data_IF_239173992640
#
_entry.id   IF_239173992640
#
_cell.length_a   1.000
_cell.length_b   1.000
_cell.length_c   1.000
_cell.angle_alpha   90.00
_cell.angle_beta   90.00
_cell.angle_gamma   90.00
#
_symmetry.space_group_name_H-M   'P 1'
#
loop_
_entity.id
_entity.type
_entity.pdbx_description
1 polymer ?
#
# COMPACT_ATOMS: atom_id res chain seq x y z
N UNK A 1 13.16 9.42 25.75
CA UNK A 1 12.59 10.86 26.33
C UNK A 1 13.56 11.60 25.59
N UNK A 2 13.61 11.84 24.15
CA UNK A 2 14.21 13.11 23.59
C UNK A 2 13.34 14.18 23.66
N UNK A 3 13.55 15.70 24.15
CA UNK A 3 12.73 16.53 23.52
C UNK A 3 13.84 17.59 23.17
N UNK A 4 12.98 17.55 21.53
CA UNK A 4 13.61 18.46 20.45
C UNK A 4 12.87 19.62 21.14
N UNK A 5 14.37 20.90 20.75
CA UNK A 5 14.08 21.79 21.39
C UNK A 5 13.40 22.58 19.74
N UNK A 6 12.41 22.69 19.53
CA UNK A 6 11.90 23.84 18.95
C UNK A 6 12.13 25.25 19.14
N UNK A 7 13.41 25.68 19.23
CA UNK A 7 13.45 26.79 18.76
C UNK A 7 12.83 27.76 18.01
N UNK A 8 11.80 28.68 18.07
CA UNK A 8 11.20 29.60 17.42
C UNK A 8 11.61 29.78 15.93
N UNK A 9 11.26 29.36 15.14
CA UNK A 9 12.53 30.38 13.97
C UNK A 9 11.23 31.33 13.38
N UNK A 10 11.66 32.51 13.22
CA UNK A 10 10.55 33.85 13.14
C UNK A 10 10.42 33.41 12.00
N UNK A 11 8.45 33.43 11.81
CA UNK A 11 7.57 33.30 10.35
C UNK A 11 8.32 34.61 9.51
N UNK A 12 8.91 33.88 8.84
CA UNK A 12 9.68 35.37 7.84
C UNK A 12 8.69 35.59 6.76
N UNK A 13 8.44 36.81 6.53
CA UNK A 13 7.46 37.25 6.12
C UNK A 13 7.16 36.87 4.65
N UNK A 14 5.98 36.35 4.31
CA UNK A 14 5.79 35.50 2.59
C UNK A 14 6.44 36.25 1.86
N UNK A 15 7.44 35.55 1.39
CA UNK A 15 8.26 36.18 0.08
C UNK A 15 7.27 36.37 -1.26
N UNK A 16 8.06 37.76 -2.20
CA UNK A 16 6.63 38.18 -3.00
C UNK A 16 6.68 37.52 -3.97
N UNK A 17 5.04 37.60 -4.09
CA UNK A 17 4.54 36.23 -5.11
C UNK A 17 4.79 36.85 -6.43
N UNK A 18 5.62 37.75 -7.17
CA UNK A 18 6.56 37.92 -7.89
C UNK A 18 7.26 37.10 -8.92
N UNK A 19 6.92 37.17 -10.50
CA UNK A 19 7.94 36.01 -11.10
C UNK A 19 8.89 36.91 -12.10
N UNK A 20 9.88 36.59 -12.16
CA UNK A 20 10.58 36.62 -12.76
C UNK A 20 10.58 37.16 -14.60
N UNK A 21 10.70 38.45 -14.83
CA UNK A 21 10.12 38.90 -16.09
C UNK A 21 10.75 38.02 -17.19
N UNK A 22 9.76 37.39 -18.13
CA UNK A 22 10.36 36.68 -19.43
C UNK A 22 12.03 36.92 -19.68
N UNK A 23 12.63 37.91 -19.67
CA UNK A 23 13.89 38.35 -20.49
C UNK A 23 14.67 37.55 -18.80
N UNK A 24 14.40 38.17 -17.69
CA UNK A 24 15.16 37.20 -16.73
C UNK A 24 15.17 36.04 -16.44
N UNK A 25 13.85 35.36 -16.97
CA UNK A 25 13.85 33.66 -16.78
C UNK A 25 14.38 32.72 -17.85
N UNK A 26 14.90 33.87 -19.08
CA UNK A 26 15.68 33.06 -20.21
C UNK A 26 17.11 33.31 -19.57
N UNK A 27 17.40 34.26 -19.40
CA UNK A 27 18.89 34.46 -19.05
C UNK A 27 18.92 33.44 -17.14
N UNK A 28 18.48 33.06 -16.44
CA UNK A 28 18.84 32.48 -15.96
C UNK A 28 18.52 30.93 -16.35
N UNK A 29 17.72 30.72 -16.98
CA UNK A 29 18.17 28.92 -17.86
C UNK A 29 18.89 29.00 -18.32
N UNK A 30 19.68 29.63 -19.13
CA UNK A 30 20.52 29.95 -19.80
C UNK A 30 21.88 29.67 -19.21
N UNK A 31 22.39 30.57 -17.62
CA UNK A 31 23.19 30.56 -16.83
C UNK A 31 23.17 28.91 -16.04
N UNK A 32 21.85 28.46 -16.04
CA UNK A 32 21.69 27.10 -15.08
C UNK A 32 22.33 25.98 -15.89
N UNK A 33 21.61 26.09 -17.49
CA UNK A 33 21.88 24.82 -18.88
C UNK A 33 23.41 24.91 -18.82
N UNK A 34 24.14 26.25 -18.75
CA UNK A 34 25.55 25.80 -19.77
C UNK A 34 26.39 25.46 -18.32
N UNK A 35 26.17 25.67 -16.56
CA UNK A 35 26.62 24.85 -15.70
C UNK A 35 27.13 23.67 -16.02
N UNK A 36 28.25 22.95 -15.98
CA UNK A 36 28.98 21.65 -16.15
C UNK A 36 28.71 20.93 -15.18
N UNK A 37 28.77 21.66 -13.80
CA UNK A 37 27.72 20.88 -12.55
C UNK A 37 26.42 20.64 -12.48
N UNK A 38 25.61 21.33 -12.42
CA UNK A 38 24.19 21.25 -12.66
C UNK A 38 24.19 20.21 -13.86
N UNK A 39 24.42 20.12 -14.64
CA UNK A 39 24.13 19.17 -15.81
C UNK A 39 24.63 17.83 -15.27
N UNK A 40 25.74 17.51 -14.50
CA UNK A 40 26.59 16.28 -14.07
C UNK A 40 25.32 15.78 -12.82
N UNK A 41 24.93 16.92 -12.11
CA UNK A 41 24.41 16.56 -10.86
C UNK A 41 22.58 16.24 -11.61
N UNK A 42 22.36 16.54 -12.47
CA UNK A 42 20.92 16.49 -12.93
C UNK A 42 21.28 15.39 -13.71
N UNK A 43 21.94 14.18 -14.28
CA UNK A 43 22.25 13.21 -14.79
C UNK A 43 22.59 11.98 -13.68
N UNK A 44 23.23 12.47 -12.57
CA UNK A 44 23.93 11.28 -11.79
C UNK A 44 22.39 11.15 -10.60
N UNK A 45 22.15 11.94 -10.67
CA UNK A 45 20.83 11.90 -9.66
C UNK A 45 19.89 11.03 -9.80
N UNK A 46 19.18 9.82 -8.82
CA UNK A 46 17.84 9.05 -9.01
C UNK A 46 16.59 9.66 -8.65
N UNK A 47 17.00 10.81 -8.09
CA UNK A 47 15.95 11.40 -6.85
C UNK A 47 15.56 12.73 -8.08
N UNK A 48 13.68 12.76 -7.92
CA UNK A 48 13.89 14.03 -8.54
C UNK A 48 14.22 15.36 -7.94
N UNK A 49 14.87 15.95 -9.32
CA UNK A 49 15.92 17.25 -9.03
C UNK A 49 15.22 18.70 -9.60
N UNK A 50 15.19 19.70 -8.69
CA UNK A 50 14.34 20.68 -9.34
C UNK A 50 15.38 22.03 -9.10
N UNK A 51 16.04 22.79 -10.29
CA UNK A 51 17.02 23.87 -9.98
C UNK A 51 15.90 25.29 -10.05
N UNK A 52 15.52 25.44 -9.20
CA UNK A 52 14.67 27.34 -9.01
C UNK A 52 15.15 28.59 -8.56
N UNK A 53 15.13 29.42 -8.51
CA UNK A 53 15.35 30.94 -9.34
C UNK A 53 14.62 30.75 -7.66
N UNK A 54 15.10 32.50 -7.68
CA UNK A 54 14.62 33.50 -6.23
C UNK A 54 13.14 33.47 -5.99
N UNK A 55 12.36 33.14 -7.16
CA UNK A 55 11.22 33.62 -7.63
C UNK A 55 10.04 32.14 -7.60
N UNK A 56 10.98 31.11 -6.93
CA UNK A 56 10.61 29.88 -7.10
C UNK A 56 10.32 29.11 -8.25
N UNK A 57 10.49 29.53 -9.24
CA UNK A 57 10.00 29.00 -10.91
C UNK A 57 10.93 28.23 -11.06
N UNK A 58 10.78 26.90 -11.94
CA UNK A 58 11.90 25.93 -12.12
C UNK A 58 12.65 26.18 -13.32
N UNK A 59 14.06 26.37 -13.41
CA UNK A 59 14.77 26.74 -14.48
C UNK A 59 15.70 25.33 -14.75
N UNK A 60 15.84 24.21 -14.29
CA UNK A 60 16.28 22.90 -15.01
C UNK A 60 15.52 21.71 -14.03
N UNK A 61 14.98 20.29 -14.37
CA UNK A 61 14.76 19.80 -13.87
C UNK A 61 15.46 18.07 -14.51
N UNK A 62 15.78 17.24 -13.77
CA UNK A 62 16.36 16.21 -14.31
C UNK A 62 15.05 14.87 -14.77
N UNK A 63 15.23 13.87 -15.19
CA UNK A 63 14.35 12.90 -15.89
C UNK A 63 14.55 12.00 -14.95
N UNK A 64 14.10 12.15 -13.84
CA UNK A 64 13.67 10.65 -12.77
C UNK A 64 12.71 10.38 -12.83
N UNK A 65 12.26 8.65 -12.76
CA UNK A 65 11.16 8.30 -13.06
C UNK A 65 10.10 9.02 -11.79
N UNK A 66 10.11 9.11 -10.73
CA UNK A 66 9.05 10.40 -9.83
C UNK A 66 8.58 11.66 -10.78
N UNK A 67 9.36 12.28 -11.23
CA UNK A 67 8.93 13.38 -11.98
C UNK A 67 8.49 13.52 -13.59
N UNK A 68 8.61 12.24 -14.34
CA UNK A 68 8.34 11.86 -15.46
C UNK A 68 6.73 11.30 -14.83
N UNK A 69 6.32 9.89 -14.07
CA UNK A 69 5.59 10.15 -13.87
C UNK A 69 3.91 11.22 -12.75
N UNK A 70 4.80 12.43 -12.84
CA UNK A 70 4.09 13.50 -11.49
C UNK A 70 4.11 14.78 -13.07
N UNK A 71 4.51 14.48 -14.13
CA UNK A 71 4.53 15.95 -15.04
C UNK A 71 2.96 15.37 -15.50
N UNK A 72 2.21 16.10 -15.80
CA UNK A 72 1.20 16.31 -16.87
C UNK A 72 1.12 17.61 -17.68
N UNK A 73 2.12 18.65 -17.71
CA UNK A 73 2.53 19.65 -18.63
C UNK A 73 3.85 18.76 -19.44
N UNK A 74 3.76 19.23 -20.75
CA UNK A 74 4.96 19.43 -21.45
C UNK A 74 6.37 20.12 -20.94
N UNK A 75 6.03 20.99 -20.35
CA UNK A 75 6.95 22.42 -20.31
C UNK A 75 7.16 22.12 -18.46
N UNK A 76 8.14 22.42 -18.03
CA UNK A 76 8.34 22.87 -16.73
C UNK A 76 9.15 23.72 -16.13
N UNK A 77 9.62 24.19 -17.36
CA UNK A 77 10.23 25.42 -17.18
C UNK A 77 9.65 26.97 -16.96
N UNK A 78 9.61 27.72 -15.83
CA UNK A 78 8.91 29.25 -15.17
C UNK A 78 7.52 28.65 -14.50
N UNK A 79 7.66 27.19 -14.39
CA UNK A 79 6.46 26.73 -13.39
C UNK A 79 7.12 26.95 -11.89
N UNK A 80 6.17 27.31 -11.18
CA UNK A 80 6.63 26.52 -9.30
C UNK A 80 6.32 25.33 -9.56
N UNK A 81 6.43 24.82 -8.59
CA UNK A 81 6.73 23.07 -8.13
C UNK A 81 5.34 22.43 -8.05
N UNK A 82 4.13 23.37 -7.27
CA UNK A 82 3.25 22.63 -7.43
C UNK A 82 2.22 22.81 -8.66
N UNK A 83 2.73 23.99 -9.45
CA UNK A 83 2.30 23.71 -10.96
C UNK A 83 2.93 23.16 -11.44
N UNK A 84 3.66 22.66 -11.32
CA UNK A 84 4.10 21.43 -12.38
C UNK A 84 3.85 20.56 -11.92
N UNK A 85 3.72 19.73 -10.32
CA UNK A 85 2.86 18.43 -9.80
C UNK A 85 1.34 18.47 -9.66
N UNK A 86 0.54 20.08 -10.17
CA UNK A 86 -1.01 19.79 -11.21
C UNK A 86 -0.91 19.62 -9.43
N UNK A 87 -0.62 20.28 -8.23
CA UNK A 87 -1.20 20.47 -7.19
C UNK A 87 -2.60 21.12 -6.79
N UNK A 88 -3.51 21.08 -6.58
CA UNK A 88 -5.44 21.71 -6.79
C UNK A 88 -5.01 23.15 -6.04
N UNK A 89 -4.03 23.17 -4.83
CA UNK A 89 -3.89 24.31 -4.53
C UNK A 89 -3.25 25.35 -5.30
N UNK A 90 -2.88 24.86 -6.15
CA UNK A 90 -2.02 25.94 -6.52
C UNK A 90 -2.53 26.87 -7.91
N UNK A 91 -3.63 26.40 -7.96
CA UNK A 91 -5.09 26.75 -8.96
C UNK A 91 -5.70 27.56 -8.11
N UNK A 92 -5.96 27.81 -6.70
CA UNK A 92 -7.10 28.49 -5.95
C UNK A 92 -6.33 29.82 -5.93
N UNK A 93 -5.20 30.43 -6.41
CA UNK A 93 -5.02 31.94 -6.20
C UNK A 93 -4.52 32.34 -6.98
N UNK A 94 -5.07 33.45 -8.12
CA UNK A 94 -4.42 34.17 -9.26
C UNK A 94 -2.89 34.21 -9.14
N UNK A 95 -1.75 34.14 -7.92
CA UNK A 95 -0.39 34.49 -8.24
C UNK A 95 0.00 32.93 -7.92
N UNK A 96 -0.67 31.46 -8.29
CA UNK A 96 -0.54 30.33 -8.07
C UNK A 96 0.12 29.94 -6.87
N UNK A 97 1.32 28.79 -7.15
CA UNK A 97 1.46 28.16 -6.47
C UNK A 97 2.62 28.90 -5.01
N UNK A 98 1.91 28.52 -3.89
CA UNK A 98 2.71 29.17 -2.52
C UNK A 98 2.32 30.74 -2.38
N UNK A 99 0.67 30.53 -2.51
CA UNK A 99 0.03 32.24 -2.65
C UNK A 99 -1.13 31.69 -1.37
N UNK A 100 -1.59 30.81 -1.13
CA UNK A 100 -2.79 30.31 -0.73
C UNK A 100 -2.29 29.50 0.82
N UNK A 101 -3.05 30.20 1.85
CA UNK A 101 -3.18 30.01 3.37
C UNK A 101 -2.59 28.43 3.14
N UNK A 102 -2.77 27.49 2.83
CA UNK A 102 -2.63 26.14 2.73
C UNK A 102 -1.10 25.92 2.62
N UNK A 103 -0.42 26.59 1.68
CA UNK A 103 0.48 26.52 1.44
C UNK A 103 2.06 26.87 2.36
N UNK A 104 1.42 27.81 3.37
CA UNK A 104 2.54 27.85 4.53
C UNK A 104 2.60 26.92 5.27
N UNK A 105 1.77 25.32 5.34
CA UNK A 105 1.59 23.72 5.84
C UNK A 105 2.58 22.97 4.47
N UNK A 106 3.14 23.62 3.52
CA UNK A 106 3.49 22.45 2.49
C UNK A 106 4.44 22.43 3.13
N UNK A 107 5.41 20.84 3.34
CA UNK A 107 6.87 20.77 3.35
C UNK A 107 7.83 21.41 2.19
N UNK A 108 6.91 21.38 0.55
CA UNK A 108 7.82 21.71 -0.48
C UNK A 108 7.73 23.46 -0.18
N UNK A 109 7.50 24.20 0.12
CA UNK A 109 7.15 25.30 0.44
C UNK A 109 7.77 25.58 1.37
N UNK A 110 7.87 25.29 2.59
CA UNK A 110 8.92 25.51 3.62
C UNK A 110 10.15 25.19 3.63
N UNK A 111 10.48 24.28 3.16
CA UNK A 111 12.25 23.52 2.64
C UNK A 111 12.13 24.47 2.09
N UNK A 112 11.99 25.00 0.76
CA UNK A 112 12.78 26.29 -0.33
C UNK A 112 12.67 27.80 0.40
N UNK A 113 11.80 28.01 0.72
CA UNK A 113 11.50 29.43 1.66
C UNK A 113 12.52 29.70 2.97
N UNK A 114 12.62 28.48 3.65
CA UNK A 114 13.75 28.17 4.86
C UNK A 114 15.58 28.21 4.34
N UNK A 115 15.24 27.47 3.38
CA UNK A 115 16.51 27.73 2.51
C UNK A 115 17.20 28.68 1.97
N UNK A 116 16.19 29.32 1.17
CA UNK A 116 16.31 30.42 0.75
C UNK A 116 16.66 31.67 1.51
N UNK A 117 15.77 31.75 2.61
CA UNK A 117 16.16 32.60 3.60
C UNK A 117 17.44 32.45 5.21
N UNK A 118 17.48 31.28 5.04
CA UNK A 118 18.80 30.94 5.94
C UNK A 118 19.85 30.37 5.26
N UNK A 119 20.00 30.55 4.04
CA UNK A 119 20.91 29.75 3.32
C UNK A 119 21.67 28.36 3.66
N UNK A 120 20.95 27.63 4.57
CA UNK A 120 21.04 26.33 4.99
C UNK A 120 20.29 25.17 3.79
N UNK A 121 21.01 23.66 3.97
CA UNK A 121 19.97 23.08 3.58
C UNK A 121 18.96 22.98 4.40
N UNK A 122 17.31 22.54 4.11
CA UNK A 122 16.45 22.71 4.93
C UNK A 122 15.70 21.19 4.48
N UNK A 123 15.13 20.02 5.23
CA UNK A 123 14.23 19.23 4.79
C UNK A 123 13.20 18.92 5.78
N UNK A 124 12.13 18.63 4.47
CA UNK A 124 10.72 18.94 5.03
C UNK A 124 10.10 17.37 4.47
N UNK A 125 8.99 17.08 5.34
CA UNK A 125 8.18 16.00 4.34
C UNK A 125 7.03 16.64 3.86
N UNK A 126 6.37 15.93 2.92
CA UNK A 126 5.19 16.72 2.12
C UNK A 126 4.17 15.90 1.35
N UNK A 127 3.42 16.10 2.16
CA UNK A 127 2.42 15.22 1.31
C UNK A 127 1.42 16.15 -0.09
N UNK A 128 2.09 15.81 -1.27
CA UNK A 128 1.72 16.21 -2.34
C UNK A 128 0.25 15.61 -2.64
N UNK A 129 -0.39 16.14 -2.98
CA UNK A 129 -1.85 15.68 -4.02
C UNK A 129 -1.53 16.62 -5.49
N UNK A 130 -1.89 15.29 -5.93
CA UNK A 130 -1.73 15.55 -7.55
C UNK A 130 -2.92 15.07 -8.35
N UNK A 131 -2.96 15.80 -9.67
CA UNK A 131 -4.21 15.36 -10.40
C UNK A 131 -5.34 15.70 -9.57
N UNK A 132 -7.10 16.09 -10.29
CA UNK A 132 -8.11 16.39 -9.59
C UNK A 132 -9.03 15.06 -9.81
N UNK A 133 -9.89 15.04 -8.51
CA UNK A 133 -11.18 14.08 -8.72
C UNK A 133 -10.82 13.12 -8.43
N UNK A 134 -11.63 11.85 -9.32
CA UNK A 134 -11.58 10.79 -9.29
C UNK A 134 -9.50 10.09 -9.49
N UNK A 135 -9.26 10.80 -10.27
CA UNK A 135 -7.24 10.33 -10.57
C UNK A 135 -6.61 11.06 -9.59
N UNK A 136 -7.22 11.57 -8.64
CA UNK A 136 -6.18 12.37 -7.56
C UNK A 136 -5.09 11.27 -6.77
N UNK A 137 -3.95 11.66 -6.98
CA UNK A 137 -2.96 10.81 -6.09
C UNK A 137 -2.49 11.41 -5.02
N UNK A 138 -2.33 10.97 -3.96
CA UNK A 138 -1.28 11.16 -2.70
C UNK A 138 -0.19 10.30 -2.37
N UNK A 139 0.75 11.50 -2.23
CA UNK A 139 2.48 11.17 -2.60
C UNK A 139 2.76 11.83 -1.37
N UNK A 140 3.68 11.14 -0.40
CA UNK A 140 4.40 11.49 0.78
C UNK A 140 5.92 11.64 -0.03
N UNK A 141 6.16 12.99 0.11
CA UNK A 141 7.89 13.19 -0.20
C UNK A 141 8.83 14.16 0.62
N UNK A 142 9.80 13.61 0.32
CA UNK A 142 11.16 13.67 1.46
C UNK A 142 11.26 15.10 0.44
N UNK A 143 11.26 16.42 0.95
CA UNK A 143 11.98 17.46 0.23
C UNK A 143 12.96 18.14 0.97
N UNK A 144 14.24 18.17 0.01
CA UNK A 144 15.47 18.61 0.67
C UNK A 144 15.72 19.80 0.07
N UNK A 145 16.09 21.18 -0.05
CA UNK A 145 16.19 22.41 -0.33
C UNK A 145 17.74 22.92 -0.03
N UNK A 146 18.61 23.00 -1.10
CA UNK A 146 19.96 23.38 -0.56
C UNK A 146 20.28 24.39 -1.57
N UNK A 147 20.54 26.22 -1.10
CA UNK A 147 21.14 27.45 -1.82
C UNK A 147 22.13 26.62 -2.42
N UNK A 148 22.41 27.21 -3.47
CA UNK A 148 23.85 27.13 -4.56
C UNK A 148 24.26 28.38 -5.10
N UNK A 149 25.37 28.63 -5.16
CA UNK A 149 25.51 30.12 -5.87
C UNK A 149 26.10 29.39 -7.51
N UNK A 150 25.57 29.84 -8.68
CA UNK A 150 26.39 29.82 -10.00
C UNK A 150 26.07 31.25 -10.30
N UNK A 151 27.69 31.14 -11.04
CA UNK A 151 28.28 32.05 -11.51
C UNK A 151 27.58 33.88 -10.69
N UNK A 152 27.36 34.20 -9.26
CA UNK A 152 27.43 34.85 -8.11
C UNK A 152 26.11 35.05 -7.96
N UNK A 153 25.50 34.77 -8.16
CA UNK A 153 23.98 34.59 -8.07
C UNK A 153 23.48 32.98 -7.70
N UNK A 154 22.20 33.24 -6.69
CA UNK A 154 21.74 32.51 -5.61
C UNK A 154 20.40 31.45 -6.75
N UNK A 155 20.49 30.34 -6.57
CA UNK A 155 19.63 29.42 -6.93
C UNK A 155 19.01 28.21 -5.61
N UNK A 156 17.87 27.33 -6.20
CA UNK A 156 17.65 27.00 -5.00
C UNK A 156 17.59 25.59 -5.89
N UNK A 157 18.70 24.61 -5.16
CA UNK A 157 18.58 22.96 -5.72
C UNK A 157 17.69 21.88 -4.77
N UNK A 158 16.63 21.37 -5.26
CA UNK A 158 15.38 20.63 -4.77
C UNK A 158 15.79 19.63 -4.86
N UNK A 159 15.51 18.42 -3.82
CA UNK A 159 15.66 16.94 -4.17
C UNK A 159 14.26 16.88 -3.50
N UNK A 160 13.74 15.49 -4.38
CA UNK A 160 11.94 15.18 -4.13
C UNK A 160 12.62 13.19 -4.02
N UNK A 161 11.87 12.99 -2.96
CA UNK A 161 12.32 11.33 -3.34
C UNK A 161 10.99 10.96 -2.50
N UNK A 162 10.38 10.19 -3.27
CA UNK A 162 8.99 9.40 -2.10
C UNK A 162 9.44 8.72 -1.66
N UNK A 163 8.78 9.18 -0.64
CA UNK A 163 8.63 8.19 0.76
C UNK A 163 7.53 7.92 1.11
N UNK A 164 6.18 7.27 0.30
CA UNK A 164 5.04 6.41 0.58
C UNK A 164 5.28 5.23 0.90
N UNK A 165 6.13 4.63 0.30
CA UNK A 165 6.25 3.46 1.00
C UNK A 165 7.38 2.79 2.24
N UNK A 166 7.97 3.97 2.71
CA UNK A 166 8.69 3.75 3.53
C UNK A 166 7.64 4.12 4.99
N UNK A 167 6.99 5.14 4.89
CA UNK A 167 5.85 5.45 5.81
C UNK A 167 4.54 4.79 5.66
N UNK A 168 4.26 4.08 4.86
CA UNK A 168 3.45 3.19 4.88
C UNK A 168 4.06 1.62 5.39
N UNK A 169 5.19 1.18 5.39
CA UNK A 169 5.52 0.48 6.43
C UNK A 169 5.80 0.48 7.74
N UNK A 170 5.78 1.65 8.10
CA UNK A 170 6.48 2.20 9.14
C UNK A 170 5.24 2.17 9.82
N UNK A 171 3.89 3.09 9.30
CA UNK A 171 2.63 2.46 10.05
C UNK A 171 1.97 1.55 10.49
N UNK A 172 2.39 0.78 9.59
CA UNK A 172 1.98 -0.73 9.51
C UNK A 172 2.81 -1.45 11.16
N UNK A 173 4.38 -1.15 10.69
CA UNK A 173 4.86 -1.71 12.07
C UNK A 173 4.18 -1.51 13.28
N UNK A 174 4.25 0.09 13.40
CA UNK A 174 3.38 0.79 14.54
C UNK A 174 1.85 0.03 15.04
N UNK A 175 1.26 -0.14 13.66
CA UNK A 175 -0.22 -0.98 13.93
C UNK A 175 0.14 -2.56 14.55
N UNK A 176 0.83 -3.02 14.03
CA UNK A 176 1.61 -4.24 14.86
C UNK A 176 1.85 -4.58 15.77
N UNK A 177 3.20 -3.75 16.35
CA UNK A 177 3.78 -3.42 17.61
C UNK A 177 2.51 -3.41 18.27
N UNK A 178 1.88 -2.08 17.99
CA UNK A 178 0.36 -2.30 19.46
C UNK A 178 -0.52 -3.06 19.54
N UNK A 179 -0.87 -3.87 18.33
CA UNK A 179 -1.69 -4.65 18.45
C UNK A 179 -1.50 -6.34 19.30
N UNK A 180 -0.19 -6.44 19.10
CA UNK A 180 0.92 -7.28 19.72
C UNK A 180 1.33 -7.12 21.37
N UNK A 181 1.31 -5.78 21.38
CA UNK A 181 1.45 -5.57 23.07
C UNK A 181 0.09 -5.43 23.76
N UNK A 182 -1.01 -5.10 22.68
CA UNK A 182 -2.78 -5.04 23.45
C UNK A 182 -2.96 -6.94 23.78
N UNK A 183 -2.49 -7.82 22.64
CA UNK A 183 -2.91 -9.28 23.07
C UNK A 183 -1.45 -9.65 24.11
N UNK A 184 -0.41 -9.35 24.09
CA UNK A 184 0.30 -9.38 25.63
C UNK A 184 -0.22 -8.92 26.47
N UNK A 185 -0.52 -7.99 26.81
CA UNK A 185 -1.31 -7.33 27.84
C UNK A 185 -2.46 -8.12 28.68
N UNK A 186 -3.18 -8.47 27.34
CA UNK A 186 -4.31 -9.10 27.66
C UNK A 186 -3.92 -10.46 28.13
N UNK A 187 -3.20 -11.38 27.52
CA UNK A 187 -2.20 -12.46 28.31
C UNK A 187 -1.78 -12.54 29.85
N UNK A 188 -1.12 -11.08 29.74
CA UNK A 188 -1.10 -10.75 31.30
C UNK A 188 -2.35 -10.78 32.27
N UNK A 189 -2.97 -10.05 31.81
CA UNK A 189 -4.39 -10.37 32.94
C UNK A 189 -5.14 -11.51 32.72
N UNK A 190 -5.08 -12.28 32.07
CA UNK A 190 -5.38 -13.55 31.87
C UNK A 190 -5.00 -14.78 33.29
N UNK A 191 -3.36 -14.43 32.49
CA UNK A 191 -2.21 -15.39 33.48
C UNK A 191 -2.25 -14.68 34.83
N UNK A 192 -2.43 -13.24 35.30
CA UNK A 192 -3.20 -13.29 36.63
C UNK A 192 -4.35 -13.58 37.02
N UNK A 193 -5.46 -13.90 36.44
CA UNK A 193 -7.07 -14.43 36.72
C UNK A 193 -6.46 -15.85 36.58
N UNK A 194 -5.54 -16.53 35.90
CA UNK A 194 -5.29 -18.14 35.98
C UNK A 194 -5.02 -18.71 37.23
N UNK A 195 -4.17 -17.48 37.82
CA UNK A 195 -3.00 -17.93 39.27
C UNK A 195 -4.00 -17.58 40.21
N UNK A 196 -5.13 -16.53 40.52
CA UNK A 196 -6.01 -15.83 41.33
C UNK A 196 -7.14 -16.63 41.60
N UNK A 197 -7.62 -17.52 40.46
CA UNK A 197 -8.89 -18.41 40.32
C UNK A 197 -8.71 -19.68 40.47
N UNK A 198 -10.00 -20.10 41.10
CA UNK A 198 -10.42 -21.75 41.01
C UNK A 198 -11.24 -22.00 40.26
N UNK A 199 -11.86 -23.19 39.86
CA UNK A 199 -13.13 -24.02 39.51
C UNK A 199 -12.95 -23.07 37.90
N UNK A 200 -14.37 -23.00 37.44
CA UNK A 200 -14.82 -22.50 36.13
C UNK A 200 -14.16 -21.24 35.93
N UNK A 201 -13.91 -20.17 36.77
CA UNK A 201 -12.73 -19.31 36.18
C UNK A 201 -11.80 -19.35 35.55
N UNK A 202 -10.71 -20.20 36.49
CA UNK A 202 -9.52 -20.60 36.10
C UNK A 202 -9.62 -21.57 34.85
N UNK A 203 -10.99 -22.21 34.31
CA UNK A 203 -10.85 -22.99 33.08
C UNK A 203 -10.84 -22.25 32.04
N UNK A 204 -12.36 -21.23 31.97
CA UNK A 204 -12.13 -19.74 31.35
C UNK A 204 -10.81 -19.42 31.22
N UNK A 205 -9.76 -19.27 31.96
CA UNK A 205 -8.50 -18.10 31.98
C UNK A 205 -7.82 -19.44 30.95
N UNK A 206 -7.54 -20.18 31.07
CA UNK A 206 -6.96 -21.68 30.52
C UNK A 206 -7.49 -21.12 28.95
N UNK A 207 -8.10 -21.57 28.85
CA UNK A 207 -9.08 -21.52 27.13
C UNK A 207 -8.75 -19.94 26.69
N UNK A 208 -8.42 -18.75 27.10
CA UNK A 208 -8.68 -17.19 26.69
C UNK A 208 -7.27 -17.42 26.41
N UNK A 209 -6.16 -17.72 27.43
CA UNK A 209 -4.89 -17.63 27.15
C UNK A 209 -4.36 -18.90 25.93
N UNK A 210 -5.07 -19.64 26.01
CA UNK A 210 -4.81 -21.16 24.44
C UNK A 210 -4.93 -19.99 23.36
N UNK A 211 -6.59 -19.38 23.25
CA UNK A 211 -6.86 -19.02 22.06
C UNK A 211 -6.37 -17.64 21.91
N UNK A 212 -5.68 -16.62 23.13
CA UNK A 212 -4.84 -15.63 22.52
C UNK A 212 -3.61 -15.83 22.17
N UNK A 213 -2.65 -16.68 22.83
CA UNK A 213 -1.46 -17.57 22.21
C UNK A 213 -1.61 -17.78 20.50
N UNK A 214 -2.60 -18.44 19.83
CA UNK A 214 -2.62 -19.00 18.99
C UNK A 214 -3.14 -17.83 18.32
N UNK A 215 -3.86 -17.07 18.28
CA UNK A 215 -3.94 -16.09 17.36
C UNK A 215 -2.62 -14.86 17.63
N UNK A 216 -1.80 -14.93 18.81
CA UNK A 216 -0.17 -14.19 18.49
C UNK A 216 0.44 -15.20 17.66
N UNK A 217 0.55 -16.28 17.53
CA UNK A 217 1.60 -17.33 16.74
C UNK A 217 0.90 -16.39 15.15
N UNK A 218 -0.13 -16.78 14.99
CA UNK A 218 -0.64 -16.63 13.69
C UNK A 218 -0.38 -15.12 12.94
N UNK A 219 0.11 -14.51 13.58
CA UNK A 219 -0.30 -13.23 13.54
C UNK A 219 1.16 -12.51 13.10
N UNK A 220 1.82 -13.46 13.76
CA UNK A 220 3.29 -13.49 14.09
C UNK A 220 4.01 -14.10 12.31
N UNK A 221 3.42 -15.47 12.34
CA UNK A 221 3.91 -16.29 11.20
C UNK A 221 3.01 -15.10 10.00
N UNK A 222 1.81 -14.86 9.82
CA UNK A 222 1.33 -13.75 8.67
C UNK A 222 2.83 -13.11 8.16
N UNK A 223 2.74 -12.03 9.56
CA UNK A 223 3.72 -11.03 9.03
C UNK A 223 5.26 -11.20 9.11
N UNK A 224 5.22 -12.27 9.22
CA UNK A 224 6.44 -13.05 8.71
C UNK A 224 7.06 -13.12 6.90
N UNK A 225 5.86 -14.14 7.30
CA UNK A 225 5.55 -14.45 5.65
C UNK A 225 5.40 -13.46 4.60
N UNK A 226 4.90 -12.11 4.64
CA UNK A 226 4.76 -11.43 4.47
C UNK A 226 5.88 -10.17 4.30
N UNK A 227 6.99 -10.37 4.95
CA UNK A 227 8.31 -9.56 4.71
C UNK A 227 8.83 -10.91 4.03
N UNK A 228 8.72 -11.87 4.08
CA UNK A 228 9.38 -12.63 3.21
C UNK A 228 9.63 -12.73 1.76
N UNK A 229 8.22 -12.20 1.70
CA UNK A 229 7.19 -12.21 0.30
C UNK A 229 7.87 -10.82 -0.10
N UNK A 230 7.57 -9.90 0.50
CA UNK A 230 7.90 -8.39 -0.07
C UNK A 230 10.06 -8.39 -0.05
N UNK A 231 10.41 -8.80 0.46
CA UNK A 231 12.16 -8.89 0.32
C UNK A 231 12.57 -9.80 -1.22
N UNK A 232 11.31 -10.79 -1.54
CA UNK A 232 11.84 -11.90 -2.57
C UNK A 232 12.60 -13.03 -2.02
N UNK A 233 12.58 -13.33 -0.55
CA UNK A 233 13.34 -14.15 0.17
C UNK A 233 12.60 -15.18 0.07
N UNK A 234 11.10 -15.43 -0.15
CA UNK A 234 9.94 -16.41 0.28
C UNK A 234 10.57 -17.16 -0.76
N UNK A 235 10.40 -18.59 -0.50
CA UNK A 235 10.70 -19.85 -1.36
C UNK A 235 9.15 -20.66 -1.37
N UNK A 236 8.57 -20.97 -2.05
CA UNK A 236 7.36 -21.65 -2.76
C UNK A 236 7.61 -23.42 -2.22
N UNK A 237 7.21 -23.89 -1.65
CA UNK A 237 7.41 -24.98 -1.46
C UNK A 237 6.59 -26.36 -2.31
N UNK A 238 6.27 -26.06 -3.71
CA UNK A 238 5.29 -27.21 -4.68
C UNK A 238 5.52 -28.58 -4.60
N UNK A 239 4.25 -29.30 -3.74
CA UNK A 239 4.18 -30.23 -3.83
C UNK A 239 2.49 -30.53 -4.89
N UNK A 240 2.53 -31.50 -5.34
CA UNK A 240 0.96 -32.04 -5.78
C UNK A 240 0.10 -32.05 -4.54
N UNK A 241 -0.89 -31.84 -4.40
CA UNK A 241 -2.04 -31.66 -3.78
C UNK A 241 -3.14 -31.97 -4.37
N UNK A 242 -4.46 -32.46 -3.84
CA UNK A 242 -5.52 -31.99 -4.31
C UNK A 242 -6.15 -30.99 -3.86
N UNK A 243 -7.56 -30.25 -4.35
CA UNK A 243 -8.13 -29.50 -3.95
C UNK A 243 -9.03 -30.06 -2.57
N UNK A 244 -9.91 -31.27 -2.45
CA UNK A 244 -10.75 -31.68 -1.67
C UNK A 244 -9.99 -31.80 -0.49
N UNK A 245 -8.50 -32.36 -0.50
CA UNK A 245 -7.63 -32.26 0.78
C UNK A 245 -7.19 -30.63 1.42
N UNK A 246 -7.40 -29.51 0.80
CA UNK A 246 -7.37 -27.90 0.80
C UNK A 246 -8.12 -27.67 1.62
N UNK A 247 -9.67 -28.16 0.96
CA UNK A 247 -10.83 -27.74 1.43
C UNK A 247 -11.40 -28.20 2.61
N UNK A 248 -11.11 -29.50 2.51
CA UNK A 248 -11.16 -30.17 4.19
C UNK A 248 -10.62 -29.69 5.09
N UNK A 249 -9.18 -29.12 5.23
CA UNK A 249 -8.49 -28.23 5.95
C UNK A 249 -8.85 -27.60 6.41
N UNK A 250 -9.40 -26.64 5.64
CA UNK A 250 -9.74 -25.38 5.87
C UNK A 250 -10.99 -25.65 6.57
N UNK A 251 -12.27 -26.53 6.51
CA UNK A 251 -13.15 -26.59 6.71
C UNK A 251 -13.30 -27.23 8.32
N UNK A 252 -11.90 -27.87 8.84
CA UNK A 252 -11.46 -28.01 10.08
C UNK A 252 -11.11 -26.76 10.87
N UNK A 253 -10.25 -25.97 10.32
CA UNK A 253 -9.31 -25.04 10.99
C UNK A 253 -10.84 -24.13 11.42
N UNK A 254 -12.08 -23.84 10.67
CA UNK A 254 -13.31 -22.89 11.08
C UNK A 254 -14.17 -23.80 11.17
N UNK A 255 -14.22 -24.82 12.04
CA UNK A 255 -15.43 -25.61 12.67
C UNK A 255 -15.77 -24.60 14.21
N UNK A 256 -14.65 -24.31 14.54
CA UNK A 256 -15.42 -23.72 15.73
C UNK A 256 -15.49 -22.69 15.85
N UNK A 257 -14.94 -21.31 14.40
CA UNK A 257 -15.33 -20.50 14.18
C UNK A 257 -16.56 -20.33 14.05
N UNK A 258 -17.28 -21.10 13.21
CA UNK A 258 -18.87 -21.25 12.79
C UNK A 258 -19.64 -21.35 14.13
N UNK A 259 -19.61 -21.79 15.19
CA UNK A 259 -20.49 -22.28 16.18
C UNK A 259 -20.19 -21.44 17.08
N UNK A 260 -19.26 -20.41 17.11
CA UNK A 260 -18.95 -19.06 18.08
C UNK A 260 -19.36 -17.89 17.58
N UNK A 261 -19.76 -17.88 15.96
CA UNK A 261 -20.07 -16.42 15.29
C UNK A 261 -21.60 -16.81 14.44
N UNK A 262 -22.11 -18.25 14.79
CA UNK A 262 -23.62 -18.04 14.45
C UNK A 262 -23.83 -17.85 13.21
N UNK A 263 -22.79 -18.27 12.25
CA UNK A 263 -22.51 -18.37 10.35
C UNK A 263 -22.40 -19.96 10.29
N UNK A 264 -22.64 -20.05 9.32
CA UNK A 264 -22.50 -21.08 8.66
C UNK A 264 -21.59 -21.04 7.32
N UNK A 265 -20.39 -22.42 7.35
CA UNK A 265 -19.51 -22.58 6.14
C UNK A 265 -19.81 -23.88 4.96
N UNK A 266 -20.32 -24.14 3.99
CA UNK A 266 -20.66 -24.47 2.89
C UNK A 266 -19.44 -24.61 1.79
N UNK A 267 -18.92 -25.95 2.21
CA UNK A 267 -17.39 -26.41 1.06
C UNK A 267 -18.41 -26.89 -0.26
N UNK A 268 -17.53 -27.19 -1.00
CA UNK A 268 -17.83 -27.84 -2.13
C UNK A 268 -16.99 -28.20 -2.96
N UNK A 269 -16.56 -29.54 -3.24
CA UNK A 269 -15.70 -29.95 -4.12
C UNK A 269 -16.59 -30.52 -5.63
N UNK A 270 -15.86 -29.08 -6.63
CA UNK A 270 -16.51 -29.55 -8.00
C UNK A 270 -15.54 -30.02 -9.04
N UNK A 271 -14.24 -30.18 -8.75
CA UNK A 271 -13.21 -30.67 -9.57
C UNK A 271 -12.98 -32.03 -8.83
N UNK A 272 -13.13 -33.13 -7.89
CA UNK A 272 -13.22 -33.99 -8.06
C UNK A 272 -11.88 -34.92 -9.01
N UNK A 273 -10.86 -35.35 -8.32
CA UNK A 273 -9.58 -36.30 -9.12
C UNK A 273 -8.37 -35.46 -9.67
N UNK A 274 -8.80 -33.90 -9.59
CA UNK A 274 -7.75 -32.87 -10.24
C UNK A 274 -6.26 -32.79 -8.97
N UNK A 275 -5.48 -33.17 -9.77
CA UNK A 275 -3.98 -32.47 -9.19
C UNK A 275 -3.76 -31.47 -9.37
N UNK A 276 -3.20 -30.01 -8.42
CA UNK A 276 -2.84 -29.34 -8.53
C UNK A 276 -1.39 -29.36 -7.79
N UNK A 277 -0.18 -28.46 -8.48
CA UNK A 277 1.11 -28.50 -7.98
C UNK A 277 1.57 -27.36 -7.78
N UNK A 278 1.45 -27.28 -6.13
CA UNK A 278 0.92 -25.59 -5.77
C UNK A 278 2.06 -25.73 -4.13
N UNK A 279 2.03 -24.71 -3.38
CA UNK A 279 2.47 -24.53 -2.19
C UNK A 279 0.76 -24.90 -1.69
N UNK A 280 0.38 -25.62 -0.69
CA UNK A 280 -0.39 -25.88 0.25
C UNK A 280 -0.51 -24.72 1.34
N UNK A 281 0.60 -24.49 2.03
CA UNK A 281 0.89 -23.51 3.13
C UNK A 281 0.32 -22.16 2.86
N UNK A 282 0.74 -21.95 1.45
CA UNK A 282 0.58 -20.22 0.93
C UNK A 282 -1.02 -20.44 0.84
N UNK A 283 -1.09 -21.48 -0.19
CA UNK A 283 -2.32 -21.07 -0.48
C UNK A 283 -3.41 -20.96 0.70
N UNK A 284 -3.56 -22.22 1.75
CA UNK A 284 -4.25 -22.12 2.56
C UNK A 284 -4.33 -21.28 3.25
N UNK A 285 -3.56 -20.29 3.33
CA UNK A 285 -3.17 -18.63 3.67
C UNK A 285 -4.26 -18.05 3.02
N UNK A 286 -4.05 -17.86 1.37
CA UNK A 286 -4.93 -16.89 0.95
C UNK A 286 -6.42 -17.56 1.07
N UNK A 287 -6.68 -18.86 0.84
CA UNK A 287 -7.95 -19.27 1.37
C UNK A 287 -8.73 -18.86 2.58
N UNK A 288 -7.84 -18.84 3.56
CA UNK A 288 -8.04 -18.88 5.07
C UNK A 288 -8.18 -17.03 5.17
N UNK A 289 -7.51 -16.36 4.35
CA UNK A 289 -8.15 -14.65 4.47
C UNK A 289 -9.29 -14.85 3.79
N UNK A 290 -9.22 -15.33 2.75
CA UNK A 290 -10.70 -14.76 1.91
C UNK A 290 -11.87 -15.25 2.46
N UNK A 291 -11.80 -16.54 3.86
CA UNK A 291 -12.84 -16.85 4.39
C UNK A 291 -13.05 -15.97 5.49
N UNK A 292 -12.15 -15.82 6.09
CA UNK A 292 -12.25 -14.88 7.52
C UNK A 292 -13.00 -13.34 6.78
N UNK A 293 -12.14 -12.66 5.44
CA UNK A 293 -13.15 -11.76 5.53
C UNK A 293 -14.48 -11.88 4.86
N UNK A 294 -14.63 -12.77 4.46
CA UNK A 294 -16.37 -13.19 3.96
C UNK A 294 -16.95 -13.55 4.84
N UNK A 295 -16.70 -14.18 6.45
CA UNK A 295 -17.15 -14.11 7.99
C UNK A 295 -17.47 -13.01 8.19
N UNK A 296 -16.51 -12.00 8.28
CA UNK A 296 -16.66 -11.25 9.05
C UNK A 296 -17.53 -10.18 8.40
N UNK A 297 -17.84 -10.13 6.95
CA UNK A 297 -18.53 -9.49 5.89
C UNK A 297 -20.09 -10.03 6.13
N UNK A 298 -20.38 -11.05 6.63
CA UNK A 298 -21.56 -11.98 6.56
C UNK A 298 -22.52 -11.48 7.89
N UNK A 299 -23.74 -10.85 7.89
CA UNK A 299 -24.30 -11.05 9.02
C UNK A 299 -24.70 -12.36 10.35
N UNK A 300 -24.96 -12.05 10.90
CA UNK A 300 -25.81 -13.59 11.97
C UNK A 300 -26.68 -14.34 11.45
N UNK A 301 -26.66 -15.47 11.49
CA UNK A 301 -27.15 -16.30 10.61
C UNK A 301 -26.79 -16.60 9.00
N UNK A 302 -26.18 -16.34 8.92
CA UNK A 302 -25.49 -16.05 7.45
C UNK A 302 -24.99 -17.10 6.96
N UNK A 303 -25.02 -17.31 5.65
CA UNK A 303 -23.88 -18.58 4.99
C UNK A 303 -22.54 -18.19 3.95
N UNK A 304 -21.44 -18.36 4.27
CA UNK A 304 -20.24 -18.50 3.61
C UNK A 304 -20.15 -19.54 2.30
N UNK A 305 -19.60 -19.10 1.44
CA UNK A 305 -19.54 -20.40 0.83
C UNK A 305 -18.14 -20.41 -0.03
N UNK A 306 -17.73 -21.69 0.23
CA UNK A 306 -16.45 -22.23 -0.42
C UNK A 306 -16.43 -23.51 -1.15
N UNK A 307 -15.43 -23.33 -2.63
CA UNK A 307 -15.64 -24.00 -3.62
C UNK A 307 -14.61 -23.92 -4.30
N UNK A 308 -14.23 -24.90 -5.14
CA UNK A 308 -13.20 -25.44 -6.07
C UNK A 308 -14.24 -25.65 -7.85
N UNK A 309 -13.30 -25.04 -8.59
CA UNK A 309 -14.36 -25.66 -9.46
C UNK A 309 -13.05 -25.51 -10.72
N UNK A 310 -13.19 -26.61 -11.93
CA UNK A 310 -12.38 -26.44 -12.84
C UNK A 310 -12.74 -25.59 -14.05
N UNK A 311 -11.91 -24.54 -14.49
CA UNK A 311 -12.02 -23.53 -15.34
C UNK A 311 -11.37 -23.57 -16.87
N UNK A 312 -11.48 -23.76 -17.84
CA UNK A 312 -11.31 -23.64 -18.97
C UNK A 312 -10.95 -22.80 -19.75
N UNK A 313 -9.75 -22.29 -19.97
CA UNK A 313 -9.38 -21.06 -20.59
C UNK A 313 -9.94 -20.88 -22.57
N UNK A 314 -10.19 -19.68 -22.42
CA UNK A 314 -11.12 -19.50 -23.79
C UNK A 314 -10.08 -19.46 -24.90
N UNK A 315 -10.20 -20.57 -25.76
CA UNK A 315 -9.72 -20.97 -26.72
C UNK A 315 -9.68 -19.90 -27.90
N UNK A 316 -8.62 -18.80 -27.75
CA UNK A 316 -8.38 -17.70 -29.00
C UNK A 316 -7.92 -18.82 -30.26
N UNK A 317 -8.85 -18.63 -30.69
CA UNK A 317 -8.70 -19.00 -32.34
C UNK A 317 -6.72 -18.69 -32.68
N UNK A 318 -6.19 -19.93 -32.72
CA UNK A 318 -5.15 -20.04 -33.44
C UNK A 318 -3.64 -20.54 -33.12
N UNK A 319 -3.44 -20.57 -31.55
CA UNK A 319 -2.96 -21.26 -30.94
C UNK A 319 -2.85 -22.01 -29.75
N UNK A 320 -2.28 -23.13 -29.51
CA UNK A 320 -2.18 -24.43 -28.77
C UNK A 320 -2.01 -24.31 -27.39
N UNK A 321 -2.51 -22.98 -26.55
CA UNK A 321 -2.29 -22.60 -25.34
C UNK A 321 -4.08 -22.72 -24.40
N UNK A 322 -4.48 -24.00 -24.17
CA UNK A 322 -5.56 -24.07 -23.31
C UNK A 322 -4.68 -23.80 -21.65
N UNK A 323 -4.97 -22.65 -21.38
CA UNK A 323 -4.52 -22.52 -19.81
C UNK A 323 -5.65 -23.47 -18.88
N UNK A 324 -6.32 -24.44 -18.90
CA UNK A 324 -7.13 -24.74 -18.10
C UNK A 324 -6.30 -24.78 -16.53
N UNK A 325 -7.42 -24.34 -15.55
CA UNK A 325 -6.89 -23.80 -14.39
C UNK A 325 -7.82 -24.33 -13.02
N UNK A 326 -8.07 -24.46 -11.95
CA UNK A 326 -8.43 -24.83 -10.77
C UNK A 326 -8.63 -23.50 -10.11
N UNK A 327 -10.07 -22.78 -9.96
CA UNK A 327 -10.43 -21.82 -9.32
C UNK A 327 -10.97 -22.00 -7.93
N UNK A 328 -10.36 -21.42 -6.70
CA UNK A 328 -10.99 -21.20 -5.66
C UNK A 328 -11.93 -20.48 -5.45
N UNK A 329 -13.19 -20.46 -5.18
CA UNK A 329 -14.08 -19.48 -4.78
C UNK A 329 -14.86 -19.05 -3.37
N UNK A 330 -14.85 -17.97 -3.25
CA UNK A 330 -15.55 -17.67 -1.58
C UNK A 330 -16.54 -16.40 -2.03
N UNK A 331 -17.44 -17.24 -1.55
CA UNK A 331 -18.63 -16.03 -1.76
C UNK A 331 -19.39 -15.76 -0.22
N UNK A 332 -19.61 -14.06 -0.23
CA UNK A 332 -20.54 -13.52 1.07
C UNK A 332 -21.76 -13.01 0.55
N UNK A 333 -22.70 -12.85 1.66
CA UNK A 333 -23.62 -11.92 0.85
C UNK A 333 -23.43 -10.38 1.01
N UNK A 334 -22.64 -9.49 1.34
CA UNK A 334 -22.19 -8.20 1.60
C UNK A 334 -21.55 -7.67 0.39
N UNK A 335 -22.05 -6.75 0.13
CA UNK A 335 -21.27 -5.32 -1.24
C UNK A 335 -19.89 -4.75 -0.63
N UNK A 336 -19.19 -5.10 -1.15
CA UNK A 336 -18.35 -3.60 -1.22
C UNK A 336 -18.23 -2.70 -1.79
N UNK A 337 -18.92 -1.63 -1.14
CA UNK A 337 -18.71 -0.20 -1.74
C UNK A 337 -18.06 0.04 -3.13
N UNK A 338 -18.20 0.99 -4.05
CA UNK A 338 -18.14 0.96 -4.96
C UNK A 338 -16.92 1.77 -5.01
N UNK A 339 -16.78 2.99 -3.69
CA UNK A 339 -15.61 3.71 -3.36
C UNK A 339 -14.60 2.73 -2.52
N UNK A 340 -14.97 1.73 -2.42
CA UNK A 340 -13.72 0.91 -1.84
C UNK A 340 -13.22 0.17 -2.67
N UNK A 341 -14.13 -0.75 -3.53
CA UNK A 341 -13.93 -1.79 -4.42
C UNK A 341 -12.01 -1.19 -4.86
N UNK A 342 -11.70 -0.27 -5.69
CA UNK A 342 -10.39 0.06 -6.24
C UNK A 342 -9.36 0.05 -5.57
N UNK A 343 -9.82 -0.49 -3.73
CA UNK A 343 -8.97 0.05 -2.68
C UNK A 343 -8.52 -1.28 -2.02
N UNK A 344 -8.98 -2.24 -2.68
CA UNK A 344 -9.27 -3.58 -1.89
C UNK A 344 -8.21 -4.17 -1.65
N UNK A 345 -7.20 -4.43 -2.47
CA UNK A 345 -6.05 -5.25 -2.59
C UNK A 345 -4.76 -4.16 -2.46
N UNK A 346 -4.88 -2.99 -1.85
CA UNK A 346 -3.75 -2.01 -1.65
C UNK A 346 -3.69 -2.15 -0.07
N UNK A 347 -2.04 -2.37 0.20
CA UNK A 347 -1.35 -2.26 0.88
C UNK A 347 -2.20 -1.53 2.30
N UNK A 348 -2.25 -1.63 3.76
CA UNK A 348 -2.65 -1.17 4.40
C UNK A 348 -4.16 -0.97 4.52
N UNK A 349 -4.68 -0.90 3.18
CA UNK A 349 -6.22 -0.65 3.44
C UNK A 349 -7.20 -1.10 3.85
N UNK A 350 -7.80 -0.34 5.28
CA UNK A 350 -8.98 -0.90 5.67
C UNK A 350 -9.83 -0.36 5.86
N UNK A 351 -11.27 -0.99 5.74
CA UNK A 351 -12.38 -0.52 6.43
C UNK A 351 -13.34 -0.76 7.85
N UNK A 352 -12.47 -1.41 8.56
CA UNK A 352 -12.47 -1.93 10.04
C UNK A 352 -11.97 -0.91 10.95
N UNK A 353 -12.68 -0.08 11.55
CA UNK A 353 -11.98 0.91 12.64
C UNK A 353 -11.53 -0.11 13.77
N UNK A 354 -10.10 -0.20 13.81
CA UNK A 354 -9.50 -0.56 15.55
C UNK A 354 -9.19 -2.33 15.40
N UNK A 355 -9.53 -3.27 13.96
CA UNK A 355 -9.73 -4.86 14.17
C UNK A 355 -9.06 -5.07 12.72
N UNK A 356 -8.57 -4.15 12.08
CA UNK A 356 -8.37 -4.54 10.68
C UNK A 356 -6.80 -3.61 9.66
N UNK A 357 -5.99 -4.75 10.10
CA UNK A 357 -4.52 -4.13 9.69
C UNK A 357 -4.57 -4.12 7.83
N UNK A 358 -5.28 -4.50 7.32
CA UNK A 358 -5.38 -4.02 6.04
C UNK A 358 -4.21 -5.01 5.40
N UNK A 359 -3.69 -5.98 5.66
CA UNK A 359 -2.78 -7.19 5.26
C UNK A 359 -3.65 -8.07 4.67
N UNK A 360 -4.64 -8.72 4.95
CA UNK A 360 -5.00 -9.60 4.68
C UNK A 360 -5.83 -9.92 2.77
N UNK A 361 -5.95 -8.84 2.93
CA UNK A 361 -6.30 -8.74 0.76
C UNK A 361 -5.10 -8.49 0.32
N UNK A 362 -4.11 -7.21 0.41
CA UNK A 362 -2.97 -7.42 -0.40
C UNK A 362 -1.72 -8.74 0.11
N UNK A 363 -2.07 -9.40 1.52
CA UNK A 363 -1.21 -10.58 1.40
C UNK A 363 -2.12 -11.80 0.20
N UNK A 364 -3.31 -11.99 0.32
CA UNK A 364 -4.13 -12.69 -0.75
C UNK A 364 -3.21 -12.51 -2.47
N UNK A 365 -2.94 -11.41 -2.45
CA UNK A 365 -2.98 -10.99 -3.67
C UNK A 365 -1.27 -11.35 -4.17
N UNK A 366 -0.42 -10.57 -3.21
CA UNK A 366 0.93 -11.26 -3.23
C UNK A 366 1.30 -12.59 -3.25
N UNK A 367 0.51 -13.25 -2.28
CA UNK A 367 0.75 -14.06 -2.34
C UNK A 367 0.42 -15.55 -3.76
N UNK A 368 -0.78 -14.73 -3.58
CA UNK A 368 -1.74 -15.64 -5.12
C UNK A 368 -1.08 -15.58 -6.05
N UNK A 369 -0.54 -14.22 -6.71
CA UNK A 369 0.00 -13.62 -8.17
C UNK A 369 1.26 -13.93 -8.11
N UNK A 370 2.17 -13.46 -7.30
CA UNK A 370 3.65 -13.23 -7.28
C UNK A 370 4.34 -14.60 -7.10
N UNK A 371 3.52 -15.32 -5.83
CA UNK A 371 4.27 -16.70 -5.30
C UNK A 371 3.91 -17.89 -5.62
N UNK A 372 2.69 -17.88 -5.92
CA UNK A 372 1.54 -19.09 -6.50
C UNK A 372 1.49 -19.27 -8.20
N UNK A 373 1.54 -18.03 -8.43
CA UNK A 373 1.70 -17.78 -10.00
C UNK A 373 0.11 -17.84 -10.67
N UNK A 374 -0.52 -17.74 -9.51
CA UNK A 374 -2.39 -17.75 -9.98
C UNK A 374 -2.92 -16.11 -10.22
N UNK A 375 -4.27 -15.94 -10.12
CA UNK A 375 -4.59 -14.72 -10.46
C UNK A 375 -5.79 -14.49 -9.36
N UNK A 376 -5.37 -13.45 -8.41
CA UNK A 376 -6.46 -12.94 -7.19
C UNK A 376 -7.32 -11.70 -8.30
N UNK A 377 -8.99 -12.33 -7.45
CA UNK A 377 -9.81 -11.06 -8.62
C UNK A 377 -11.22 -11.13 -7.44
N UNK A 378 -11.87 -10.32 -7.15
CA UNK A 378 -13.49 -10.24 -6.77
C UNK A 378 -14.05 -9.75 -7.92
N UNK A 379 -15.35 -10.41 -7.66
CA UNK A 379 -17.01 -9.61 -7.97
C UNK A 379 -17.14 -9.06 -6.93
N UNK A 380 -18.70 -8.23 -7.01
CA UNK A 380 -19.88 -7.74 -5.99
C UNK A 380 -20.95 -6.74 -6.50
N UNK A 381 -21.69 -7.16 -5.89
CA UNK A 381 -22.82 -6.13 -6.22
C UNK A 381 -23.86 -6.75 -5.02
N UNK A 382 -24.87 -5.48 -4.94
CA UNK A 382 -26.00 -5.67 -4.11
C UNK A 382 -26.68 -6.93 -4.20
N UNK A 383 -26.88 -6.95 -5.67
CA UNK A 383 -28.00 -8.77 -5.85
C UNK A 383 -27.02 -10.11 -5.42
N UNK A 384 -26.11 -10.14 -5.57
CA UNK A 384 -25.02 -11.40 -5.75
C UNK A 384 -24.10 -11.17 -4.78
N UNK A 385 -23.69 -10.03 -3.91
CA UNK A 385 -23.21 -10.28 -2.96
C UNK A 385 -21.59 -10.22 -3.30
N UNK A 386 -20.52 -10.59 -2.40
CA UNK A 386 -19.00 -10.71 -2.81
C UNK A 386 -18.56 -11.94 -3.35
N UNK A 387 -17.85 -12.55 -4.18
CA UNK A 387 -17.35 -13.52 -4.46
C UNK A 387 -15.50 -13.43 -4.40
N UNK A 388 -14.54 -13.41 -3.61
CA UNK A 388 -13.48 -13.25 -3.92
C UNK A 388 -13.14 -14.90 -4.93
N UNK A 389 -11.67 -14.67 -5.67
CA UNK A 389 -11.51 -15.85 -6.56
C UNK A 389 -9.70 -15.76 -6.45
N UNK A 390 -9.18 -16.95 -6.57
CA UNK A 390 -8.21 -17.02 -7.10
C UNK A 390 -8.11 -18.46 -7.85
N UNK A 391 -7.39 -18.16 -8.99
CA UNK A 391 -7.24 -19.19 -10.64
C UNK A 391 -5.84 -19.40 -10.37
N UNK A 392 -5.67 -20.57 -10.43
CA UNK A 392 -4.16 -21.07 -10.32
C UNK A 392 -4.69 -21.80 -11.81
N UNK A 393 -3.03 -21.95 -12.70
CA UNK A 393 -2.98 -22.85 -13.90
C UNK A 393 -2.36 -24.20 -13.73
N UNK A 394 -3.01 -25.02 -14.16
CA UNK A 394 -2.66 -26.47 -14.17
C UNK A 394 -1.35 -26.56 -15.73
N UNK A 395 -0.65 -27.26 -15.07
CA UNK A 395 0.40 -27.60 -15.99
C UNK A 395 0.04 -28.67 -17.27
N UNK A 396 0.41 -28.08 -18.20
CA UNK A 396 -0.36 -28.51 -19.62
C UNK A 396 -0.43 -30.23 -19.77
N UNK A 397 0.33 -30.79 -18.79
CA UNK A 397 0.71 -32.22 -19.01
C UNK A 397 -0.69 -32.86 -17.93
N UNK A 398 -1.70 -32.28 -17.13
CA UNK A 398 -2.17 -32.92 -16.48
C UNK A 398 -3.83 -33.13 -17.10
N UNK A 399 -4.50 -31.97 -18.21
CA UNK A 399 -5.05 -32.37 -19.03
C UNK A 399 -5.35 -33.73 -19.90
N UNK A 400 -4.52 -34.41 -19.87
CA UNK A 400 -5.16 -35.77 -20.97
C UNK A 400 -5.31 -36.90 -19.84
N UNK A 401 -5.66 -36.76 -18.76
CA UNK A 401 -6.17 -37.85 -18.15
C UNK A 401 -7.82 -37.74 -17.79
N UNK A 402 -8.40 -37.33 -18.34
CA UNK A 402 -9.91 -37.73 -18.21
C UNK A 402 -10.60 -38.24 -19.48
#
# INVERSE_FOLDING_TARGET
MVKANSEDVPVTPIPPHERASPAALEAEVRTVSHSPIVSALLEAVDAGLLVLNRERQILATNRAPLLENLRHERHSIGLRPGEFFSCPRATEQAQGCGAGEHCLACGTYQAVTQSQASRRTVEQECLLTTGRGAGAVALELNVRATQVDIDGKDYTVVSLRDISHEKRREALERIFFHDILNTLSALSNWTHLLTSSTGERQDRARERISRLVGQLEREIQLQRTLLDAEQGTLRPQRVTVTPAALLGDLQGVFADTQAAQQRTLTVEDRCPGVELVTDPVLLGRVLTNMVKNAFEATPVGGQVRLWCEWETGPSASGAPQSSDAVAFHVHNPGEIAPAVAPHVFQRSFTTKAGTGHGLGTYGMRLLGERYLGGQVSFTTSAAAGTVFSIRLPLPAAVATGI
#
